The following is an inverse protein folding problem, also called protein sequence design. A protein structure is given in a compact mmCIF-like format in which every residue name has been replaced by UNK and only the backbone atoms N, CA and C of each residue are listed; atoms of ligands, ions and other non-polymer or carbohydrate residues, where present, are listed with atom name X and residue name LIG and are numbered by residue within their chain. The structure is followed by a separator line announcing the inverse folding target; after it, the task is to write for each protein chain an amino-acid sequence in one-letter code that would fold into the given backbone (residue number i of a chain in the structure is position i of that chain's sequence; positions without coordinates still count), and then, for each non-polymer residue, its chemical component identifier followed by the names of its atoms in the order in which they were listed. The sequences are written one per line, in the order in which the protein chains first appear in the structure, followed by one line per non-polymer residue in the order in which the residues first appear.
data_IF_726080729729
#
_entry.id   IF_726080729729
#
_cell.length_a   1.000
_cell.length_b   1.000
_cell.length_c   1.000
_cell.angle_alpha   90.00
_cell.angle_beta   90.00
_cell.angle_gamma   90.00
#
_symmetry.space_group_name_H-M   'P 1'
#
loop_
_entity.id
_entity.type
_entity.pdbx_description
1 polymer ?
#
# COMPACT_ATOMS: atom_id res chain seq x y z
N UNK A 1 32.67 -18.36 1.23
CA UNK A 1 32.01 -19.51 0.78
C UNK A 1 30.39 -19.62 1.76
N UNK A 2 30.66 -20.26 3.63
CA UNK A 2 29.64 -20.29 4.46
C UNK A 2 28.98 -18.99 4.27
N UNK A 3 29.69 -17.80 4.31
CA UNK A 3 28.58 -16.09 4.50
C UNK A 3 27.81 -16.32 2.97
N UNK A 4 28.16 -16.58 1.76
CA UNK A 4 27.62 -16.33 1.12
C UNK A 4 26.64 -17.59 0.38
N UNK A 5 26.65 -19.07 1.10
CA UNK A 5 25.70 -19.62 1.00
C UNK A 5 24.43 -19.71 2.34
N UNK A 6 24.54 -18.98 3.34
CA UNK A 6 23.43 -18.21 4.05
C UNK A 6 22.78 -17.30 3.71
N UNK A 7 23.32 -16.42 2.55
CA UNK A 7 23.52 -15.08 2.01
C UNK A 7 21.94 -15.68 1.21
N UNK A 8 22.77 -16.83 0.20
CA UNK A 8 21.61 -17.82 -0.60
C UNK A 8 20.65 -18.22 -0.54
N UNK A 9 20.45 -18.91 0.79
CA UNK A 9 19.35 -19.38 1.62
C UNK A 9 18.04 -18.16 2.29
N UNK A 10 18.46 -17.58 2.79
CA UNK A 10 17.72 -16.23 2.78
C UNK A 10 17.22 -15.48 1.95
N UNK A 11 17.90 -15.34 0.99
CA UNK A 11 17.17 -15.13 -0.50
C UNK A 11 16.17 -15.89 -1.09
N UNK A 12 16.48 -16.90 -1.21
CA UNK A 12 15.63 -17.91 -1.42
C UNK A 12 14.53 -18.16 -0.94
N UNK A 13 14.59 -18.42 0.53
CA UNK A 13 13.56 -18.07 1.62
C UNK A 13 12.23 -17.14 1.41
N UNK A 14 13.19 -15.85 1.21
CA UNK A 14 12.46 -14.26 0.86
C UNK A 14 11.57 -14.18 -0.13
N UNK A 15 11.85 -15.02 -1.42
CA UNK A 15 11.98 -14.99 -2.63
C UNK A 15 10.45 -16.11 -2.82
N UNK A 16 10.82 -16.67 -2.01
CA UNK A 16 9.47 -17.72 -2.16
C UNK A 16 8.34 -17.03 -1.25
N UNK A 17 8.81 -16.83 0.11
CA UNK A 17 7.58 -15.91 0.38
C UNK A 17 6.96 -14.56 0.06
N UNK A 18 7.76 -13.93 -1.01
CA UNK A 18 7.11 -12.84 -1.87
C UNK A 18 6.31 -13.53 -2.86
N UNK A 19 6.89 -14.43 -3.95
CA UNK A 19 6.28 -15.06 -4.59
C UNK A 19 4.99 -16.00 -4.16
N UNK A 20 4.43 -16.05 -3.08
CA UNK A 20 3.24 -16.70 -2.37
C UNK A 20 2.32 -15.31 -2.42
N UNK A 21 2.65 -14.33 -1.58
CA UNK A 21 2.32 -13.17 -1.55
C UNK A 21 1.78 -13.01 -3.10
N UNK A 22 2.24 -12.81 -3.81
CA UNK A 22 2.14 -12.04 -4.85
C UNK A 22 1.44 -13.44 -6.19
N UNK A 23 0.63 -13.91 -5.30
CA UNK A 23 -0.37 -14.95 -6.13
C UNK A 23 0.64 -16.17 -6.71
N UNK A 24 1.54 -16.66 -6.89
CA UNK A 24 2.80 -17.85 -7.18
C UNK A 24 3.25 -16.97 -8.64
N UNK A 25 3.93 -15.64 -8.35
CA UNK A 25 4.42 -14.75 -9.42
C UNK A 25 5.60 -15.10 -8.78
N UNK A 26 6.89 -15.66 -9.37
CA UNK A 26 8.79 -15.65 -9.46
C UNK A 26 8.63 -13.72 -8.76
N UNK A 27 8.67 -13.74 -7.81
CA UNK A 27 9.12 -12.18 -7.60
C UNK A 27 10.45 -11.22 -8.24
N UNK A 28 11.80 -12.44 -8.11
CA UNK A 28 12.36 -11.92 -9.14
C UNK A 28 12.57 -11.67 -10.25
N UNK A 29 12.25 -12.86 -10.96
CA UNK A 29 12.30 -13.10 -12.41
C UNK A 29 11.10 -12.77 -13.18
N UNK A 30 9.21 -12.10 -12.44
CA UNK A 30 8.05 -11.18 -12.85
C UNK A 30 8.15 -10.11 -12.58
N UNK A 31 7.88 -10.25 -10.86
CA UNK A 31 8.10 -8.81 -10.71
C UNK A 31 9.08 -7.81 -10.43
N UNK A 32 9.95 -7.66 -10.20
CA UNK A 32 11.17 -7.51 -9.99
C UNK A 32 11.45 -6.55 -11.21
N UNK A 33 11.59 -6.98 -12.53
CA UNK A 33 12.13 -6.95 -13.80
C UNK A 33 11.03 -5.50 -14.05
N UNK A 34 9.67 -5.89 -13.67
CA UNK A 34 8.75 -4.75 -14.04
C UNK A 34 8.66 -3.32 -13.31
N UNK A 35 9.64 -3.30 -12.40
CA UNK A 35 9.82 -1.80 -11.58
C UNK A 35 10.51 -1.12 -13.02
N UNK A 36 10.37 0.07 -12.56
CA UNK A 36 11.18 1.25 -13.04
C UNK A 36 12.30 1.46 -12.23
N UNK A 37 13.05 2.64 -12.23
CA UNK A 37 13.58 3.10 -11.78
C UNK A 37 14.00 4.11 -10.60
N UNK A 38 12.51 4.51 -10.22
CA UNK A 38 11.99 5.46 -9.29
C UNK A 38 11.65 4.61 -8.21
N UNK A 39 12.13 4.85 -6.60
CA UNK A 39 11.37 4.31 -5.75
C UNK A 39 11.09 5.36 -4.94
N UNK A 40 10.21 6.14 -4.22
CA UNK A 40 9.81 7.39 -3.83
C UNK A 40 9.31 6.56 -2.38
N UNK A 41 9.82 7.33 -1.56
CA UNK A 41 9.45 7.83 0.20
C UNK A 41 8.86 8.91 0.00
N UNK A 42 7.63 9.05 0.84
CA UNK A 42 7.23 10.66 1.34
C UNK A 42 6.53 10.03 2.64
N UNK A 43 6.36 11.31 3.39
CA UNK A 43 6.28 11.36 4.55
C UNK A 43 5.12 12.48 4.89
N UNK A 44 4.30 12.62 5.19
CA UNK A 44 3.11 13.75 5.82
C UNK A 44 2.52 13.45 7.16
N UNK A 45 2.62 15.04 7.86
CA UNK A 45 1.53 14.64 9.02
C UNK A 45 -0.09 14.21 7.93
N UNK A 46 -0.44 13.59 8.81
CA UNK A 46 -1.58 13.13 8.47
C UNK A 46 -2.61 13.83 9.48
N UNK A 47 -4.10 14.46 8.54
CA UNK A 47 -5.23 14.96 8.97
C UNK A 47 -5.68 13.63 9.27
N UNK A 48 -6.46 14.28 10.96
CA UNK A 48 -7.60 13.36 10.71
C UNK A 48 -8.56 12.62 9.87
N UNK A 49 -8.80 11.84 10.27
CA UNK A 49 -9.84 10.97 9.21
C UNK A 49 -11.47 11.79 9.86
N UNK A 50 -12.30 12.11 9.15
CA UNK A 50 -13.60 12.41 9.70
C UNK A 50 -14.41 11.11 9.87
N UNK A 51 -15.51 11.46 11.40
CA UNK A 51 -16.01 9.88 11.55
C UNK A 51 -14.77 9.02 12.57
N UNK A 52 -13.71 9.59 12.41
CA UNK A 52 -12.42 8.44 13.76
C UNK A 52 -11.98 8.76 14.27
N UNK A 53 -11.39 8.59 15.75
CA UNK A 53 -10.98 9.61 16.96
C UNK A 53 -9.53 9.72 16.59
N UNK A 54 -9.05 10.54 17.28
CA UNK A 54 -7.93 11.15 16.98
C UNK A 54 -6.82 10.16 17.75
N UNK A 55 -6.05 9.68 17.43
CA UNK A 55 -4.23 9.15 17.92
C UNK A 55 -3.91 9.62 18.54
N UNK A 56 -3.72 8.73 19.93
CA UNK A 56 -2.63 9.21 20.50
C UNK A 56 -1.01 8.14 21.45
N UNK A 57 -0.32 8.43 20.62
CA UNK A 57 0.07 9.69 20.27
C UNK A 57 -0.30 9.65 18.61
N UNK A 58 -0.24 10.83 17.57
CA UNK A 58 0.05 11.17 16.51
C UNK A 58 0.88 10.43 16.10
N UNK A 59 1.35 9.50 14.86
CA UNK A 59 2.58 10.39 13.87
C UNK A 59 2.13 10.51 12.57
N UNK A 60 3.19 10.53 12.07
CA UNK A 60 3.17 11.04 10.65
C UNK A 60 3.43 9.79 9.59
N UNK A 61 1.95 10.59 8.43
CA UNK A 61 1.61 8.76 7.41
C UNK A 61 3.09 9.12 6.41
N UNK A 62 3.47 7.49 6.49
CA UNK A 62 4.26 7.03 5.38
C UNK A 62 3.51 6.38 3.76
N UNK A 63 4.21 7.09 2.71
CA UNK A 63 4.04 6.11 1.45
C UNK A 63 4.90 5.72 0.50
N UNK A 64 5.15 4.79 0.31
CA UNK A 64 6.20 3.94 -0.94
C UNK A 64 5.55 4.06 -2.24
N UNK A 65 6.06 4.85 -2.99
CA UNK A 65 5.96 5.04 -4.66
C UNK A 65 6.70 4.25 -5.25
N UNK A 66 6.43 3.17 -6.13
CA UNK A 66 6.94 2.25 -7.09
C UNK A 66 6.31 2.90 -8.62
N UNK A 67 7.91 3.02 -9.04
CA UNK A 67 7.58 2.71 -10.80
C UNK A 67 7.49 1.95 -11.26
N UNK A 68 6.09 1.67 -12.40
CA UNK A 68 6.22 0.36 -13.04
C UNK A 68 6.53 0.90 -14.39
N UNK A 69 6.88 -0.20 -15.45
CA UNK A 69 6.97 -0.05 -16.39
C UNK A 69 5.89 -0.46 -17.38
N UNK A 70 4.95 -0.55 -16.93
CA UNK A 70 3.76 -0.95 -17.52
C UNK A 70 2.75 -1.19 -16.55
N UNK A 71 1.82 -0.03 -15.87
CA UNK A 71 1.30 -0.33 -14.41
C UNK A 71 -0.23 -0.87 -14.78
N UNK A 72 -0.97 -1.21 -15.71
CA UNK A 72 -1.78 -1.64 -16.99
C UNK A 72 -1.78 -3.17 -16.81
N UNK A 73 -0.79 -3.99 -17.10
CA UNK A 73 -0.27 -5.07 -17.41
C UNK A 73 0.23 -5.55 -15.81
N UNK A 74 1.23 -4.83 -15.65
CA UNK A 74 1.07 -5.39 -14.19
C UNK A 74 1.18 -4.57 -12.81
N UNK A 75 0.35 -4.36 -12.56
CA UNK A 75 -0.26 -3.49 -11.38
C UNK A 75 -1.07 -4.40 -10.93
N UNK A 76 -1.95 -5.47 -11.36
CA UNK A 76 -2.54 -6.54 -10.98
C UNK A 76 -2.14 -7.14 -9.85
N UNK A 77 -0.93 -7.82 -10.25
CA UNK A 77 0.12 -8.41 -8.86
C UNK A 77 0.20 -7.70 -7.83
N UNK A 78 0.45 -6.26 -7.48
CA UNK A 78 0.32 -5.88 -6.48
C UNK A 78 -1.39 -5.54 -6.12
N UNK A 79 -2.14 -5.64 -6.31
CA UNK A 79 -3.39 -6.21 -5.84
C UNK A 79 -3.75 -7.08 -5.46
N UNK A 80 -3.57 -7.77 -5.94
CA UNK A 80 -3.01 -9.56 -5.39
C UNK A 80 -2.28 -9.63 -4.19
N UNK A 81 -1.19 -9.22 -4.07
CA UNK A 81 -0.35 -8.97 -3.06
C UNK A 81 -0.55 -8.07 -1.87
N UNK A 82 -1.28 -6.92 -1.97
CA UNK A 82 -1.79 -6.36 -1.15
C UNK A 82 -2.82 -7.24 -0.03
N UNK A 83 -3.56 -7.60 -0.87
CA UNK A 83 -4.67 -8.36 -0.59
C UNK A 83 -4.66 -9.79 0.34
N UNK A 84 -3.36 -10.41 -0.17
CA UNK A 84 -2.65 -11.48 0.85
C UNK A 84 -1.92 -11.47 1.88
N UNK A 85 -1.26 -10.18 1.68
CA UNK A 85 -0.81 -9.57 3.00
C UNK A 85 -1.53 -9.32 4.09
N UNK A 86 -2.59 -8.88 4.08
CA UNK A 86 -3.56 -8.53 4.44
C UNK A 86 -4.56 -9.67 5.41
N UNK A 87 -4.84 -10.77 4.23
CA UNK A 87 -5.26 -12.14 4.79
C UNK A 87 -4.36 -12.88 5.87
N UNK A 88 -3.00 -12.70 5.33
CA UNK A 88 -1.90 -13.46 6.30
C UNK A 88 -2.01 -12.78 7.72
N UNK A 89 -2.13 -11.25 7.57
CA UNK A 89 -2.36 -10.80 8.68
C UNK A 89 -3.34 -10.90 9.99
N UNK A 90 -4.91 -10.91 8.84
CA UNK A 90 -5.83 -11.57 9.39
C UNK A 90 -5.40 -12.56 10.26
N UNK A 91 -4.70 -14.09 9.39
CA UNK A 91 -5.21 -15.28 9.96
C UNK A 91 -3.85 -15.32 11.29
N UNK A 92 -2.76 -14.38 11.34
CA UNK A 92 -1.87 -14.29 12.41
C UNK A 92 -2.50 -13.45 13.73
N UNK A 93 -3.56 -12.40 13.52
CA UNK A 93 -4.26 -11.77 14.53
C UNK A 93 -4.93 -12.99 14.68
N UNK A 94 -6.19 -13.25 14.45
CA UNK A 94 -6.89 -14.78 14.77
C UNK A 94 -6.30 -15.43 15.24
N UNK A 95 -5.38 -16.23 15.63
CA UNK A 95 -4.36 -16.91 15.96
C UNK A 95 -3.75 -16.45 17.37
N UNK A 96 -3.50 -15.54 17.69
CA UNK A 96 -3.53 -14.85 18.58
C UNK A 96 -4.73 -14.50 19.93
N UNK A 97 -5.52 -13.91 18.86
CA UNK A 97 -6.56 -13.54 19.62
C UNK A 97 -7.90 -13.82 18.83
N UNK A 98 -8.43 -14.78 19.02
CA UNK A 98 -9.76 -15.07 18.01
C UNK A 98 -11.06 -14.36 17.87
N UNK A 99 -11.10 -13.56 19.31
CA UNK A 99 -11.96 -11.99 19.06
C UNK A 99 -11.41 -10.95 18.18
N UNK A 100 -9.97 -10.69 17.97
CA UNK A 100 -9.59 -10.04 16.95
C UNK A 100 -10.48 -9.50 15.82
N UNK A 101 -10.45 -8.20 15.62
CA UNK A 101 -11.70 -7.53 14.37
C UNK A 101 -11.23 -8.27 13.38
N UNK A 102 -11.60 -8.66 12.49
CA UNK A 102 -11.52 -8.38 11.22
C UNK A 102 -11.09 -7.68 10.14
N UNK A 103 -9.70 -7.79 9.51
CA UNK A 103 -9.53 -6.39 8.34
C UNK A 103 -10.00 -6.57 7.00
N UNK A 104 -10.63 -5.32 6.41
CA UNK A 104 -11.14 -5.70 5.31
C UNK A 104 -10.37 -4.90 5.06
N UNK A 105 -10.17 -5.17 3.29
CA UNK A 105 -10.17 -4.31 2.20
C UNK A 105 -11.12 -3.56 1.28
N UNK A 106 -11.34 -2.55 1.34
CA UNK A 106 -12.30 -1.97 0.71
C UNK A 106 -12.37 -1.06 -0.75
N UNK A 107 -13.16 -1.15 -1.71
CA UNK A 107 -12.50 -0.02 -2.71
C UNK A 107 -12.89 1.22 -2.68
N UNK A 108 -12.27 1.98 -2.47
CA UNK A 108 -12.48 3.82 -2.88
C UNK A 108 -12.15 4.30 -3.96
N UNK A 109 -13.06 5.67 -4.79
CA UNK A 109 -12.19 5.99 -5.76
C UNK A 109 -12.18 7.42 -5.49
N UNK A 110 -11.02 7.75 -5.49
CA UNK A 110 -10.15 9.01 -6.02
C UNK A 110 -9.81 9.89 -6.89
N UNK A 111 -10.31 10.61 -7.07
CA UNK A 111 -9.91 11.47 -8.57
C UNK A 111 -9.97 10.44 -9.67
N UNK A 112 -11.41 9.47 -9.78
CA UNK A 112 -11.51 8.60 -10.75
C UNK A 112 -10.72 7.03 -10.75
N UNK A 113 -9.41 7.09 -9.75
CA UNK A 113 -8.50 5.96 -9.37
C UNK A 113 -9.17 5.15 -8.29
N UNK A 114 -8.96 3.81 -8.63
CA UNK A 114 -9.12 2.92 -7.71
C UNK A 114 -8.56 2.57 -6.31
N UNK A 115 -8.30 2.99 -5.59
CA UNK A 115 -7.65 2.86 -4.63
C UNK A 115 -8.28 2.00 -3.58
N UNK A 116 -7.30 0.77 -2.77
CA UNK A 116 -7.64 -0.20 -1.88
C UNK A 116 -7.26 0.20 -0.69
N UNK A 117 -8.55 0.31 0.07
CA UNK A 117 -8.01 0.84 1.67
C UNK A 117 -8.15 -0.02 2.66
N UNK A 118 -7.54 -0.36 3.99
CA UNK A 118 -7.68 -1.79 4.78
C UNK A 118 -8.46 -1.27 6.35
N UNK A 119 -9.75 -1.68 5.86
CA UNK A 119 -10.49 -1.30 7.45
C UNK A 119 -10.12 -2.22 8.70
N UNK A 120 -9.32 -1.75 9.19
CA UNK A 120 -8.90 -2.20 10.35
C UNK A 120 -10.26 -3.02 11.76
N UNK A 121 -11.04 -2.89 11.56
CA UNK A 121 -12.01 -2.95 12.17
C UNK A 121 -12.33 -2.27 14.16
N UNK A 122 -11.47 -0.89 13.58
CA UNK A 122 -11.85 -0.42 15.01
C UNK A 122 -13.03 0.14 15.18
N UNK A 123 -13.33 0.39 16.94
CA UNK A 123 -13.90 1.42 17.17
C UNK A 123 -14.00 2.35 17.05
N UNK A 124 -15.23 3.15 16.46
CA UNK A 124 -15.13 4.50 15.93
C UNK A 124 -15.72 5.18 17.03
N UNK A 125 -15.77 4.91 18.04
CA UNK A 125 -16.55 5.39 19.70
C UNK A 125 -15.20 4.77 20.17
N UNK A 126 -14.07 5.08 19.96
CA UNK A 126 -13.13 4.51 21.43
C UNK A 126 -12.66 6.25 22.11
N UNK A 127 -12.65 5.51 23.51
CA UNK A 127 -12.31 6.97 24.42
C UNK A 127 -11.10 7.05 24.35
N UNK A 128 -10.31 6.32 24.24
CA UNK A 128 -8.94 6.14 24.52
C UNK A 128 -7.90 5.81 23.00
N UNK A 129 -8.04 5.94 21.91
CA UNK A 129 -7.20 5.65 20.81
C UNK A 129 -6.06 5.36 20.92
N UNK A 130 -5.64 4.44 20.90
CA UNK A 130 -4.22 4.15 20.63
C UNK A 130 -3.53 4.30 19.38
N UNK A 131 -1.91 3.97 18.92
CA UNK A 131 -1.29 4.26 18.19
C UNK A 131 -2.09 3.37 16.67
N UNK A 132 -2.62 2.14 17.27
CA UNK A 132 -3.46 1.66 15.69
C UNK A 132 -4.35 2.42 14.65
N UNK A 133 -4.85 3.44 15.73
CA UNK A 133 -5.95 4.55 14.95
C UNK A 133 -4.95 5.25 13.84
N UNK A 134 -3.44 5.27 14.01
CA UNK A 134 -2.93 6.16 12.78
C UNK A 134 -2.87 5.37 11.85
N UNK A 135 -3.56 4.14 11.36
CA UNK A 135 -3.39 3.33 10.07
C UNK A 135 -4.77 3.02 9.61
N UNK A 136 -4.76 2.72 8.61
CA UNK A 136 -5.49 2.35 7.34
C UNK A 136 -4.43 2.04 6.31
N UNK A 137 -4.10 1.38 6.06
CA UNK A 137 -2.95 0.75 5.04
C UNK A 137 -3.78 1.00 3.76
N UNK A 138 -3.12 1.23 2.96
CA UNK A 138 -3.67 1.72 1.27
C UNK A 138 -2.86 1.47 0.04
N UNK A 139 -3.47 1.35 -0.67
CA UNK A 139 -3.14 1.11 -2.60
C UNK A 139 -3.41 1.52 -3.23
N UNK A 140 -2.93 2.31 -4.32
CA UNK A 140 -3.40 2.90 -5.58
C UNK A 140 -2.90 2.47 -6.39
N UNK A 141 -3.15 2.65 -7.98
CA UNK A 141 -2.37 2.42 -9.17
C UNK A 141 -2.90 3.79 -10.04
N UNK A 142 -1.89 4.55 -10.08
CA UNK A 142 -2.40 5.39 -11.39
C UNK A 142 -1.26 5.88 -11.66
N UNK A 143 -1.46 6.21 -13.28
CA UNK A 143 -0.61 6.41 -14.16
C UNK A 143 0.51 4.78 -14.18
N UNK A 144 2.04 4.87 -13.94
CA UNK A 144 2.66 4.05 -14.10
C UNK A 144 3.39 4.18 -12.91
N UNK A 145 2.25 4.35 -11.52
CA UNK A 145 2.75 4.12 -10.35
C UNK A 145 2.17 2.87 -9.61
N UNK A 146 2.56 2.31 -8.72
CA UNK A 146 2.24 2.10 -7.38
C UNK A 146 2.13 3.03 -5.83
N UNK A 147 1.37 3.14 -6.00
CA UNK A 147 1.05 3.76 -4.35
C UNK A 147 0.96 2.96 -3.35
N UNK A 148 1.85 2.86 -2.36
CA UNK A 148 1.52 1.98 -0.59
C UNK A 148 1.38 3.06 0.49
N UNK A 149 0.52 3.07 0.99
CA UNK A 149 0.21 3.97 1.98
C UNK A 149 0.13 3.55 3.22
N UNK A 150 0.97 4.23 4.26
CA UNK A 150 0.24 3.72 5.92
C UNK A 150 -0.96 4.05 6.01
N UNK A 151 -2.08 4.94 5.68
CA UNK A 151 -2.81 5.66 6.11
C UNK A 151 -3.47 6.24 4.29
N UNK A 152 -4.87 6.01 4.48
CA UNK A 152 -5.54 6.42 3.22
C UNK A 152 -5.27 7.63 3.04
N UNK A 153 -5.00 8.65 3.63
CA UNK A 153 -5.24 10.16 3.44
C UNK A 153 -4.08 10.40 2.92
N UNK A 154 -2.67 9.42 2.81
CA UNK A 154 -1.50 9.88 2.57
C UNK A 154 -1.39 9.25 1.05
N UNK A 155 -2.52 8.12 0.53
CA UNK A 155 -2.18 7.66 -0.67
C UNK A 155 -3.32 8.50 -1.65
N UNK A 156 -4.64 8.82 -0.73
CA UNK A 156 -5.26 10.03 -1.42
C UNK A 156 -4.47 11.21 -1.65
N UNK A 157 -4.39 11.94 -1.05
CA UNK A 157 -3.08 12.82 -1.39
C UNK A 157 -2.43 12.68 -2.74
N UNK A 158 -1.81 11.16 -2.34
CA UNK A 158 -0.71 11.11 -3.39
C UNK A 158 -1.36 11.23 -5.04
N UNK A 159 -2.84 10.34 -5.08
CA UNK A 159 -3.39 10.07 -5.92
C UNK A 159 -4.22 11.45 -6.59
N UNK A 160 -4.19 11.96 -5.82
CA UNK A 160 -4.83 13.61 -6.26
C UNK A 160 -4.66 15.01 -7.05
N UNK A 161 -2.82 14.43 -6.31
CA UNK A 161 -1.59 15.45 -6.54
C UNK A 161 -1.24 14.73 -8.54
N UNK A 162 -1.08 13.42 -8.08
CA UNK A 162 -0.49 12.82 -9.51
C UNK A 162 -1.57 13.32 -10.38
N UNK A 163 -3.09 13.33 -10.62
CA UNK A 163 -4.07 13.77 -11.38
C UNK A 163 -3.67 15.15 -11.88
N UNK A 164 -3.78 16.24 -10.85
CA UNK A 164 -3.27 17.51 -11.33
C UNK A 164 -2.49 17.54 -12.13
N UNK A 165 -1.28 16.98 -12.14
CA UNK A 165 -0.16 17.24 -12.83
C UNK A 165 -0.43 16.62 -14.23
N UNK A 166 -1.14 15.66 -14.36
CA UNK A 166 -1.34 14.97 -15.71
C UNK A 166 -2.23 15.77 -16.45
N UNK A 167 -3.81 16.68 -15.83
CA UNK A 167 -4.69 17.22 -16.54
C UNK A 167 -3.52 18.96 -16.89
N UNK A 168 -2.60 19.19 -15.95
CA UNK A 168 -2.05 20.32 -16.22
C UNK A 168 -0.95 20.39 -17.31
N UNK A 169 -0.55 19.54 -17.49
CA UNK A 169 -0.11 19.02 -18.51
C UNK A 169 -0.73 19.04 -20.15
N UNK A 170 -2.19 18.41 -20.40
CA UNK A 170 -2.57 17.97 -21.04
C UNK A 170 -3.28 19.83 -21.35
N UNK A 171 -3.47 20.42 -20.45
CA UNK A 171 -4.09 21.85 -20.62
C UNK A 171 -2.62 22.83 -21.86
N UNK A 172 -1.66 23.02 -20.85
CA UNK A 172 -0.85 22.98 -21.68
C UNK A 172 -0.19 22.40 -23.83
N UNK A 173 -1.04 21.16 -23.70
CA UNK A 173 -0.56 20.73 -24.98
C UNK A 173 -1.70 21.60 -25.92
N UNK A 174 -3.07 21.68 -25.15
CA UNK A 174 -3.86 22.03 -26.08
C UNK A 174 -4.07 23.54 -26.37
N UNK A 175 -2.78 24.40 -25.90
CA UNK A 175 -2.65 25.91 -25.81
C UNK A 175 -1.86 26.23 -27.12
N UNK A 176 -1.25 25.46 -27.99
CA UNK A 176 -0.94 25.58 -29.30
C UNK A 176 -1.17 25.09 -29.83
#
# INVERSE_FOLDING_TARGET
EYLESQAAGSLAQLSAGLSMIFGGLNFQDEVLPQLGKTISLVVRNQDPEEGRPSPSPAIPGGALILELKDARKYGRPFIVGFNSLVSIINITRMQQDSNAPSMLVKPEKVAGVDCYKVDLGLPADAENPGIEYNFSPSLAITGNRVIIGSTFDIVKFLVEESEKSVTDSQAEVLAF
#
